data_IF_643064742029
#
_entry.id   IF_643064742029
#
_cell.length_a   1.000
_cell.length_b   1.000
_cell.length_c   1.000
_cell.angle_alpha   90.00
_cell.angle_beta   90.00
_cell.angle_gamma   90.00
#
_symmetry.space_group_name_H-M   'P 1'
#
loop_
_entity.id
_entity.type
_entity.pdbx_description
1 polymer ?
#
# COMPACT_ATOMS: atom_id res chain seq x y z
N UNK A 1 -14.31 3.99 -5.96
CA UNK A 1 -13.82 4.21 -4.35
C UNK A 1 -12.82 3.89 -4.38
N UNK A 2 -12.00 4.08 -3.31
CA UNK A 2 -10.82 3.30 -2.99
C UNK A 2 -10.68 2.65 -1.47
N UNK A 3 -9.87 1.57 -2.32
CA UNK A 3 -10.12 0.69 -1.31
C UNK A 3 -8.52 0.27 -0.91
N UNK A 4 -8.71 -0.35 0.74
CA UNK A 4 -7.49 -0.59 0.95
C UNK A 4 -7.13 -2.24 0.82
N UNK A 5 -5.94 -2.04 0.08
CA UNK A 5 -5.64 -3.88 -0.14
C UNK A 5 -4.33 -4.31 0.67
N UNK A 6 -3.17 -3.19 1.18
CA UNK A 6 -2.43 -3.86 2.50
C UNK A 6 -1.88 -3.34 3.23
N UNK A 7 -1.77 -3.42 4.82
CA UNK A 7 -1.04 -2.42 5.22
C UNK A 7 0.30 -2.66 5.86
N UNK A 8 1.31 -1.95 5.06
CA UNK A 8 2.29 -2.40 5.54
C UNK A 8 2.49 -1.43 6.76
N UNK A 9 4.37 -2.31 7.68
CA UNK A 9 4.16 -2.21 8.73
C UNK A 9 5.27 -0.85 8.87
N UNK A 10 5.52 -0.43 8.34
CA UNK A 10 6.65 0.73 8.32
C UNK A 10 6.38 1.09 6.18
N UNK A 11 7.43 2.10 6.41
CA UNK A 11 6.83 3.35 5.38
C UNK A 11 7.82 2.69 4.09
N UNK A 12 8.84 1.69 4.32
CA UNK A 12 10.10 1.43 3.42
C UNK A 12 9.47 -0.13 2.77
N UNK A 13 8.73 -0.75 3.49
CA UNK A 13 7.61 -1.63 2.67
C UNK A 13 6.57 -1.26 2.13
N UNK A 14 5.67 0.22 2.71
CA UNK A 14 4.58 1.14 1.58
C UNK A 14 5.15 1.71 0.54
N UNK A 15 6.69 1.91 0.59
CA UNK A 15 7.09 2.73 -0.55
C UNK A 15 7.32 1.37 -2.07
N UNK A 16 7.98 0.22 -1.31
CA UNK A 16 8.61 -0.93 -2.18
C UNK A 16 7.64 -1.27 -2.85
N UNK A 17 6.22 -1.58 -2.38
CA UNK A 17 5.09 -1.93 -3.05
C UNK A 17 4.18 -1.19 -3.45
N UNK A 18 4.29 0.19 -3.16
CA UNK A 18 3.72 1.30 -4.62
C UNK A 18 4.37 1.53 -5.63
N UNK A 19 5.74 1.64 -5.81
CA UNK A 19 6.47 1.40 -6.47
C UNK A 19 6.18 0.33 -7.52
N UNK A 20 6.22 -0.81 -7.11
CA UNK A 20 6.23 -2.09 -7.75
C UNK A 20 4.65 -2.15 -8.39
N UNK A 21 3.28 -1.51 -7.82
CA UNK A 21 2.32 -1.86 -8.08
C UNK A 21 2.11 -0.30 -9.49
N UNK A 22 3.12 0.36 -8.98
CA UNK A 22 2.95 1.71 -9.90
C UNK A 22 3.53 1.34 -11.31
N UNK A 23 4.58 0.43 -11.25
CA UNK A 23 5.48 -0.03 -12.44
C UNK A 23 4.27 -0.76 -13.25
N UNK A 24 3.71 -1.70 -12.39
CA UNK A 24 2.84 -2.42 -13.63
C UNK A 24 1.69 -1.46 -14.00
N UNK A 25 1.40 0.00 -13.43
CA UNK A 25 0.56 0.80 -14.29
C UNK A 25 -0.75 1.16 -13.36
N UNK A 26 -0.55 0.35 -12.13
CA UNK A 26 -1.83 0.97 -11.11
C UNK A 26 -1.93 2.28 -10.89
N UNK A 27 -2.84 2.76 -9.96
CA UNK A 27 -3.17 3.71 -9.55
C UNK A 27 -2.99 3.77 -7.55
N UNK A 28 -1.93 3.91 -7.16
CA UNK A 28 -1.77 3.23 -5.87
C UNK A 28 -1.79 5.17 -5.01
N UNK A 29 -2.59 4.97 -3.71
CA UNK A 29 -2.26 5.52 -2.61
C UNK A 29 -1.52 5.23 -1.15
N UNK A 30 -0.82 6.02 -0.65
CA UNK A 30 -0.42 5.66 0.77
C UNK A 30 -1.18 6.53 1.92
N UNK A 31 -1.50 5.91 2.94
CA UNK A 31 -2.09 6.72 3.90
C UNK A 31 -1.38 5.98 5.29
N UNK A 32 -0.50 6.83 5.92
CA UNK A 32 -0.16 6.27 7.24
C UNK A 32 -1.17 6.68 8.21
N UNK A 33 -1.34 5.66 9.09
CA UNK A 33 -2.14 5.40 10.47
C UNK A 33 -1.01 5.58 11.60
N UNK A 34 -1.62 6.53 12.06
CA UNK A 34 -1.56 6.43 14.03
C UNK A 34 -0.32 7.67 13.80
N UNK A 35 -0.47 8.30 15.40
CA UNK A 35 0.58 9.27 15.56
C UNK A 35 2.30 9.29 15.61
N UNK A 36 2.75 9.71 14.78
CA UNK A 36 3.91 9.66 14.65
C UNK A 36 5.06 9.72 15.62
N UNK A 37 4.57 9.11 17.07
CA UNK A 37 5.30 9.72 18.23
C UNK A 37 5.77 8.14 19.13
N UNK A 38 7.18 8.54 19.13
CA UNK A 38 7.69 6.91 19.95
C UNK A 38 7.81 5.70 18.90
N UNK A 39 8.91 5.77 18.78
CA UNK A 39 9.10 4.39 17.92
C UNK A 39 8.89 3.87 16.82
N UNK A 40 9.40 4.71 15.95
CA UNK A 40 9.61 3.96 14.40
C UNK A 40 8.53 2.83 13.49
N UNK A 41 6.97 2.63 13.97
CA UNK A 41 6.26 1.73 13.39
C UNK A 41 4.56 2.54 13.48
N UNK A 42 5.11 3.82 12.34
CA UNK A 42 3.81 4.08 11.51
C UNK A 42 3.60 2.96 10.51
N UNK A 43 2.28 2.30 10.48
CA UNK A 43 1.68 1.65 9.58
C UNK A 43 1.15 2.36 8.78
N UNK A 44 0.99 1.88 7.12
CA UNK A 44 0.69 2.50 5.93
C UNK A 44 -0.19 1.46 5.38
N UNK A 45 -1.59 2.03 5.13
CA UNK A 45 -2.37 1.69 4.34
C UNK A 45 -2.39 2.02 2.86
N UNK A 46 -2.03 0.99 2.13
CA UNK A 46 -1.76 1.06 0.42
C UNK A 46 -3.03 0.79 -0.04
N UNK A 47 -3.69 1.72 -0.91
CA UNK A 47 -4.97 2.20 -1.43
C UNK A 47 -4.95 1.74 -2.71
N UNK A 48 -5.86 1.69 -3.91
CA UNK A 48 -6.29 1.33 -5.08
C UNK A 48 -7.53 1.58 -5.60
N UNK A 49 -7.80 1.81 -6.58
CA UNK A 49 -9.18 1.70 -7.09
C UNK A 49 -10.22 0.91 -6.59
N UNK A 50 -11.05 0.42 -5.96
CA UNK A 50 -12.17 -0.65 -6.43
C UNK A 50 -12.06 -1.41 -7.41
N UNK A 51 -12.20 -1.12 -8.69
CA UNK A 51 -11.91 -1.45 -9.48
C UNK A 51 -11.12 -2.81 -9.98
N UNK A 52 -9.59 -1.94 -9.49
CA UNK A 52 -8.00 -3.00 -9.49
C UNK A 52 -8.15 -3.44 -8.40
N UNK A 53 -8.87 -4.17 -7.51
CA UNK A 53 -8.28 -4.28 -6.43
C UNK A 53 -7.50 -6.04 -6.32
N UNK A 54 -8.49 -6.54 -7.04
CA UNK A 54 -8.32 -7.75 -7.56
C UNK A 54 -6.80 -8.21 -8.33
N UNK A 55 -6.55 -7.60 -9.23
CA UNK A 55 -5.53 -7.22 -10.23
C UNK A 55 -4.35 -6.51 -8.99
N UNK A 56 -4.25 -5.59 -8.36
CA UNK A 56 -3.35 -5.43 -7.49
C UNK A 56 -3.36 -6.51 -6.09
N UNK A 57 -4.09 -6.99 -6.00
CA UNK A 57 -3.95 -8.26 -5.06
C UNK A 57 -3.38 -9.15 -5.76
N UNK A 58 -3.28 -9.97 -6.75
CA UNK A 58 -2.42 -10.70 -7.33
C UNK A 58 -1.02 -10.74 -7.63
N UNK A 59 -0.76 -9.57 -7.47
CA UNK A 59 0.64 -8.81 -7.76
C UNK A 59 1.41 -8.79 -6.02
N UNK A 60 0.51 -8.44 -5.16
CA UNK A 60 0.64 -8.61 -3.97
C UNK A 60 0.71 -10.11 -3.63
N UNK A 61 0.60 -10.62 -4.24
CA UNK A 61 0.47 -12.12 -3.62
C UNK A 61 1.62 -13.03 -4.17
N UNK A 62 2.23 -12.41 -5.46
CA UNK A 62 3.25 -12.99 -6.12
C UNK A 62 4.78 -12.53 -5.88
N UNK A 63 4.66 -11.73 -4.83
CA UNK A 63 5.97 -11.33 -3.64
C UNK A 63 6.49 -12.19 -2.95
#
# INVERSE_FOLDING_TARGET
>A
MWTVVYIAPNKREADKLEKRLTVEGFLVKLRAIGPQQAGNTCSIEILVPESEVDEALEIINSI
#
